data_IF_559997167899
#
_entry.id   IF_559997167899
#
_cell.length_a   1.000
_cell.length_b   1.000
_cell.length_c   1.000
_cell.angle_alpha   90.00
_cell.angle_beta   90.00
_cell.angle_gamma   90.00
#
_symmetry.space_group_name_H-M   'P 1'
#
loop_
_entity.id
_entity.type
_entity.pdbx_description
1 polymer ?
#
# COMPACT_ATOMS: atom_id res chain seq x y z
N UNK A 1 -20.55 5.14 21.69
CA UNK A 1 -20.35 4.23 20.82
C UNK A 1 -18.65 3.94 19.93
N UNK A 2 -17.69 2.98 20.13
CA UNK A 2 -16.98 2.55 19.42
C UNK A 2 -17.11 2.58 18.08
N UNK A 3 -16.45 3.35 16.97
CA UNK A 3 -16.79 3.91 15.86
C UNK A 3 -16.31 2.14 15.27
N UNK A 4 -15.75 0.90 15.75
CA UNK A 4 -15.19 -0.39 15.03
C UNK A 4 -16.09 -0.86 15.29
N UNK A 5 -17.50 -1.13 16.17
CA UNK A 5 -19.06 -1.27 16.35
C UNK A 5 -20.07 -1.12 15.03
N UNK A 6 -19.91 0.60 14.95
CA UNK A 6 -20.58 1.11 13.88
C UNK A 6 -20.21 0.75 12.45
N UNK A 7 -19.07 0.21 12.40
CA UNK A 7 -18.37 -0.01 10.69
C UNK A 7 -18.90 -1.16 10.83
N UNK A 8 -18.99 -2.33 12.02
CA UNK A 8 -19.38 -4.13 11.65
C UNK A 8 -20.77 -3.98 11.28
N UNK A 9 -21.60 -2.66 12.32
CA UNK A 9 -22.49 -3.24 12.18
C UNK A 9 -23.27 -2.81 10.56
N UNK A 10 -22.61 -1.71 10.23
CA UNK A 10 -22.57 -1.41 8.87
C UNK A 10 -22.09 -2.68 8.01
N UNK A 11 -21.54 -3.33 7.68
CA UNK A 11 -20.74 -4.65 6.72
C UNK A 11 -21.75 -5.50 7.00
N UNK A 12 -22.14 -6.17 8.25
CA UNK A 12 -23.23 -6.87 8.64
C UNK A 12 -24.73 -6.57 7.84
N UNK A 13 -24.96 -5.02 8.21
CA UNK A 13 -26.18 -5.01 7.57
C UNK A 13 -26.48 -4.83 6.15
N UNK A 14 -25.78 -4.02 5.95
CA UNK A 14 -25.74 -3.31 4.51
C UNK A 14 -24.99 -4.24 3.32
N UNK A 15 -24.51 -5.43 3.69
CA UNK A 15 -24.00 -5.76 2.62
C UNK A 15 -23.74 -5.70 1.46
N UNK A 16 -23.08 -5.44 0.20
CA UNK A 16 -22.68 -5.13 -1.25
C UNK A 16 -22.91 -4.26 -1.62
N UNK A 17 -23.43 -3.11 -0.68
CA UNK A 17 -23.36 -1.39 -0.98
C UNK A 17 -22.32 -0.83 -0.36
N UNK A 18 -22.25 0.24 -1.62
CA UNK A 18 -21.04 1.48 -1.34
C UNK A 18 -20.63 1.86 -0.03
N UNK A 19 -21.56 2.06 1.02
CA UNK A 19 -21.43 2.13 2.27
C UNK A 19 -21.00 1.31 2.77
N UNK A 20 -21.28 0.08 2.60
CA UNK A 20 -20.67 -1.23 3.31
C UNK A 20 -19.43 -1.29 2.78
N UNK A 21 -18.68 -1.50 1.85
CA UNK A 21 -17.62 -0.88 1.07
C UNK A 21 -16.40 -0.03 1.85
N UNK A 22 -16.95 0.82 2.44
CA UNK A 22 -16.09 2.10 2.95
C UNK A 22 -15.70 1.92 4.06
N UNK A 23 -17.14 1.12 4.51
CA UNK A 23 -16.81 0.63 6.37
C UNK A 23 -15.87 -0.61 5.97
N UNK A 24 -15.97 -1.30 5.31
CA UNK A 24 -14.77 -2.35 5.34
C UNK A 24 -13.12 -1.71 4.91
N UNK A 25 -12.87 -0.88 3.92
CA UNK A 25 -12.20 -0.37 4.02
C UNK A 25 -11.61 0.67 5.24
N UNK A 26 -12.47 1.24 5.78
CA UNK A 26 -12.57 2.30 7.10
C UNK A 26 -11.88 1.17 8.16
N UNK A 27 -12.83 -0.14 8.41
CA UNK A 27 -12.14 -1.19 9.58
C UNK A 27 -10.96 -1.82 9.49
N UNK A 28 -10.52 -2.01 8.17
CA UNK A 28 -8.73 -2.49 7.82
C UNK A 28 -8.39 -1.36 8.28
N UNK A 29 -8.16 -0.42 7.84
CA UNK A 29 -7.01 0.55 8.13
C UNK A 29 -7.59 0.49 9.64
N UNK A 30 -8.44 0.96 10.26
CA UNK A 30 -8.17 1.02 11.92
C UNK A 30 -7.51 -0.17 12.31
N UNK A 31 -7.49 -1.15 11.95
CA UNK A 31 -7.02 -2.50 12.08
C UNK A 31 -5.30 -2.36 11.56
N UNK A 32 -4.76 -1.65 10.82
CA UNK A 32 -3.71 -1.33 10.47
C UNK A 32 -3.34 -0.71 11.59
N UNK A 33 -4.04 0.75 11.88
CA UNK A 33 -3.75 1.32 12.72
C UNK A 33 -3.05 1.34 14.31
N UNK A 34 -4.29 -0.35 14.37
CA UNK A 34 -4.01 -0.68 15.90
C UNK A 34 -2.86 -1.51 15.57
N UNK A 35 -1.95 -2.22 14.67
CA UNK A 35 -0.89 -3.16 14.64
C UNK A 35 -1.41 -4.71 14.55
N UNK A 36 -2.66 -4.55 14.21
CA UNK A 36 -3.42 -6.13 13.95
C UNK A 36 -3.31 -6.53 12.65
N UNK A 37 -2.48 -6.76 12.22
CA UNK A 37 -2.00 -6.87 10.56
C UNK A 37 -2.45 -8.26 10.02
N UNK A 38 -2.19 -9.03 10.41
CA UNK A 38 -3.73 -10.09 9.95
C UNK A 38 -5.09 -9.49 10.01
N UNK A 39 -5.62 -9.28 10.71
CA UNK A 39 -6.59 -8.76 10.68
C UNK A 39 -7.38 -7.82 9.53
N UNK A 40 -6.20 -6.89 9.42
CA UNK A 40 -6.57 -5.35 9.03
C UNK A 40 -6.35 -6.03 7.19
N UNK A 41 -5.26 -6.94 7.14
CA UNK A 41 -5.28 -7.65 5.15
C UNK A 41 -6.10 -8.65 5.48
N UNK A 42 -7.60 -9.45 5.98
CA UNK A 42 -8.89 -9.97 6.13
C UNK A 42 -9.68 -8.98 5.46
N UNK A 43 -9.40 -7.35 6.38
CA UNK A 43 -10.74 -6.85 5.77
C UNK A 43 -10.68 -6.34 4.63
N UNK A 44 -9.11 -5.82 4.18
CA UNK A 44 -8.55 -5.02 2.62
C UNK A 44 -8.55 -6.23 1.97
N UNK A 45 -8.65 -7.14 2.17
CA UNK A 45 -8.60 -8.12 0.67
C UNK A 45 -10.45 -8.20 0.45
N UNK A 46 -11.20 -7.49 1.02
CA UNK A 46 -12.44 -7.73 0.87
C UNK A 46 -12.80 -6.66 0.38
N UNK A 47 -12.22 -6.19 0.46
CA UNK A 47 -12.40 -4.44 0.14
C UNK A 47 -12.22 -4.24 -1.37
N UNK A 48 -13.59 -3.88 -2.38
CA UNK A 48 -13.76 -3.67 -3.79
C UNK A 48 -14.25 -2.68 -4.31
N UNK A 49 -13.15 -1.91 -5.05
CA UNK A 49 -13.64 -0.53 -5.53
C UNK A 49 -13.26 -0.42 -6.80
N UNK A 50 -13.68 0.38 -7.70
CA UNK A 50 -13.23 1.24 -8.76
C UNK A 50 -12.71 2.36 -8.67
N UNK A 51 -12.67 3.45 -7.77
CA UNK A 51 -12.08 4.33 -7.62
C UNK A 51 -10.74 4.18 -7.42
N UNK A 52 -9.94 5.47 -8.07
CA UNK A 52 -8.47 5.24 -8.93
C UNK A 52 -7.41 5.52 -7.39
N UNK A 53 -8.09 5.78 -6.72
CA UNK A 53 -7.29 6.14 -5.54
C UNK A 53 -7.61 5.32 -4.16
N UNK A 54 -8.97 4.94 -3.66
CA UNK A 54 -9.00 4.25 -2.57
C UNK A 54 -8.36 2.85 -3.31
N UNK A 55 -9.00 1.91 -4.00
CA UNK A 55 -8.52 0.21 -4.14
C UNK A 55 -7.00 0.50 -4.00
N UNK A 56 -5.69 1.54 -4.56
CA UNK A 56 -4.41 1.68 -4.37
C UNK A 56 -4.34 1.55 -3.17
N UNK A 57 -5.06 2.41 -2.56
CA UNK A 57 -4.92 2.76 -0.84
C UNK A 57 -5.28 1.28 -0.38
N UNK A 58 -5.92 0.53 -0.49
CA UNK A 58 -5.86 -0.51 0.22
C UNK A 58 -5.44 -1.79 -0.32
N UNK A 59 -4.86 -1.85 -1.23
CA UNK A 59 -3.99 -2.61 -1.61
C UNK A 59 -2.12 -2.23 -1.24
N UNK A 60 -2.28 -0.70 -1.26
CA UNK A 60 -1.18 -0.55 -0.23
C UNK A 60 -0.84 -0.68 0.81
N UNK A 61 -2.09 -0.80 1.69
CA UNK A 61 -2.18 -0.99 3.18
C UNK A 61 -2.48 -2.15 3.45
N UNK A 62 -2.55 -3.24 2.61
CA UNK A 62 -1.80 -4.91 2.46
C UNK A 62 -0.89 -4.97 2.53
N UNK A 63 0.36 -4.57 1.55
CA UNK A 63 1.49 -4.35 1.45
C UNK A 63 2.17 -4.15 3.08
N UNK A 64 1.73 -2.87 3.37
CA UNK A 64 2.44 -2.35 4.45
C UNK A 64 2.23 -3.00 5.62
N UNK A 65 1.16 -4.20 5.79
CA UNK A 65 0.69 -5.00 6.71
C UNK A 65 1.95 -6.08 6.76
N UNK A 66 1.55 -6.54 5.67
CA UNK A 66 2.69 -7.94 5.39
C UNK A 66 4.53 -6.97 5.44
N UNK A 67 4.79 -5.46 5.18
CA UNK A 67 5.80 -5.25 5.34
C UNK A 67 6.23 -5.71 6.95
N UNK A 68 5.30 -4.91 8.06
CA UNK A 68 5.40 -4.82 9.22
C UNK A 68 5.86 -6.27 9.59
N UNK A 69 5.15 -7.43 9.05
CA UNK A 69 5.22 -8.71 9.57
C UNK A 69 6.21 -9.03 9.15
N UNK A 70 6.79 -8.61 8.28
CA UNK A 70 8.40 -9.06 7.83
C UNK A 70 8.54 -10.22 6.53
N UNK A 71 7.01 -10.19 6.22
CA UNK A 71 6.81 -10.95 4.66
C UNK A 71 6.79 -10.40 3.21
N UNK A 72 8.28 -9.78 2.94
CA UNK A 72 8.70 -9.00 2.18
C UNK A 72 8.44 -9.29 0.96
N UNK A 73 7.73 -10.47 0.62
CA UNK A 73 8.07 -10.80 -0.94
C UNK A 73 6.17 -10.74 -1.32
N UNK A 74 5.64 -10.30 0.08
CA UNK A 74 3.99 -10.48 -0.54
C UNK A 74 3.78 -9.09 -0.07
N UNK A 75 4.46 -8.14 0.44
CA UNK A 75 4.36 -6.42 0.51
C UNK A 75 4.91 -6.20 -0.76
N UNK A 76 5.70 -6.56 -1.31
CA UNK A 76 6.43 -6.56 -2.77
C UNK A 76 5.16 -6.67 -3.61
N UNK A 77 4.21 -7.83 -3.81
CA UNK A 77 3.28 -8.18 -4.62
C UNK A 77 2.01 -7.31 -4.51
N UNK A 78 1.84 -6.90 -3.23
CA UNK A 78 0.73 -5.70 -3.14
C UNK A 78 1.09 -4.61 -3.32
N UNK A 79 2.01 -4.36 -3.41
CA UNK A 79 2.56 -2.38 -3.71
C UNK A 79 2.45 -2.96 -5.34
N UNK A 80 2.65 -3.65 -5.98
CA UNK A 80 2.78 -3.47 -7.55
C UNK A 80 1.17 -4.10 -7.86
N UNK A 81 0.61 -4.24 -7.36
CA UNK A 81 -0.50 -4.38 -7.19
C UNK A 81 -1.15 -2.91 -7.58
N UNK A 82 -0.71 -2.46 -6.30
CA UNK A 82 -1.68 -0.80 -6.16
C UNK A 82 -0.76 -0.04 -7.23
N UNK A 83 0.37 -0.14 -7.93
CA UNK A 83 1.05 0.28 -8.97
C UNK A 83 0.00 0.20 -10.44
N UNK A 84 -0.16 -1.05 -10.31
CA UNK A 84 -0.93 -1.57 -11.28
C UNK A 84 -2.47 -1.23 -11.70
N UNK A 85 -2.79 -0.93 -10.83
CA UNK A 85 -4.13 -0.63 -10.19
C UNK A 85 -4.50 0.83 -11.12
N UNK A 86 -3.61 2.07 -10.42
CA UNK A 86 -3.34 3.53 -10.99
C UNK A 86 -2.50 3.83 -10.91
N UNK A 87 -2.05 4.70 -12.01
CA UNK A 87 -0.62 5.71 -11.81
C UNK A 87 -0.97 7.27 -11.23
N UNK A 88 -2.04 7.38 -10.71
CA UNK A 88 -2.79 8.67 -9.88
C UNK A 88 -1.41 9.18 -9.09
N UNK A 89 -1.39 10.68 -9.05
CA UNK A 89 -0.38 11.58 -8.98
C UNK A 89 -0.04 11.46 -6.55
N UNK A 90 -1.62 11.32 -6.49
CA UNK A 90 -1.67 10.66 -5.20
C UNK A 90 -0.77 9.45 -4.28
N UNK A 91 -0.97 8.43 -4.93
CA UNK A 91 -0.54 6.77 -4.13
C UNK A 91 0.21 6.66 -5.06
N UNK A 92 0.70 6.88 -6.69
CA UNK A 92 1.72 6.22 -7.58
C UNK A 92 3.54 6.44 -6.56
N UNK A 93 3.05 7.54 -6.47
CA UNK A 93 4.70 8.13 -5.98
C UNK A 93 5.05 7.56 -4.63
N UNK A 94 4.52 7.19 -3.93
CA UNK A 94 3.92 6.71 -2.64
C UNK A 94 4.53 4.76 -2.97
N UNK A 95 3.67 4.41 -3.65
CA UNK A 95 3.96 2.91 -3.39
C UNK A 95 5.01 2.65 -4.47
N UNK A 96 5.75 3.63 -5.39
CA UNK A 96 6.58 3.19 -5.67
C UNK A 96 8.18 3.35 -4.69
N UNK A 97 8.13 4.15 -4.04
CA UNK A 97 8.85 4.29 -2.70
C UNK A 97 8.90 3.11 -2.18
N UNK A 98 7.80 2.59 -1.42
CA UNK A 98 7.50 1.60 -0.96
C UNK A 98 7.87 0.37 -1.52
N UNK A 99 7.93 -0.29 -2.69
CA UNK A 99 7.99 -1.06 -3.38
C UNK A 99 9.68 -1.30 -3.84
N UNK A 100 10.45 0.09 -3.76
CA UNK A 100 11.68 0.17 -3.49
C UNK A 100 12.80 -0.54 -2.92
N UNK A 101 12.00 0.22 -1.67
CA UNK A 101 12.34 -0.02 -0.35
C UNK A 101 12.62 -1.52 0.20
N UNK A 102 11.23 -2.00 -0.26
CA UNK A 102 10.81 -3.86 -0.24
C UNK A 102 11.71 -4.50 -0.79
N UNK A 103 11.83 -4.17 -2.00
CA UNK A 103 12.77 -5.05 -2.87
C UNK A 103 14.42 -4.64 -2.72
N UNK A 104 15.05 -3.56 -2.11
CA UNK A 104 16.15 -3.63 -1.45
C UNK A 104 16.21 -4.45 -0.53
N UNK A 105 15.40 -4.37 0.40
CA UNK A 105 15.19 -5.41 1.00
C UNK A 105 15.16 -7.74 0.60
N UNK A 106 14.64 -7.59 -0.03
CA UNK A 106 15.00 -8.81 -0.69
C UNK A 106 16.31 -9.17 -1.20
N UNK A 107 17.00 -8.21 -1.47
CA UNK A 107 17.76 -7.76 -2.27
C UNK A 107 17.82 -8.00 -4.04
N UNK A 108 16.62 -7.57 -4.60
CA UNK A 108 16.20 -7.11 -5.96
C UNK A 108 16.77 -5.97 -6.05
N UNK A 109 17.94 -5.53 -6.20
CA UNK A 109 18.47 -4.24 -6.82
C UNK A 109 17.92 -3.77 -8.11
N UNK A 110 17.73 -4.72 -9.21
CA UNK A 110 17.30 -4.44 -10.33
C UNK A 110 15.62 -3.85 -10.19
N UNK A 111 14.82 -4.41 -9.65
CA UNK A 111 13.76 -3.90 -9.70
C UNK A 111 13.72 -2.40 -8.30
N UNK A 112 14.44 -2.83 -7.46
CA UNK A 112 14.38 -1.12 -6.62
C UNK A 112 14.88 -0.05 -7.47
N UNK A 113 16.05 -0.24 -8.61
CA UNK A 113 16.58 0.92 -9.11
C UNK A 113 15.18 1.21 -9.97
N UNK A 114 14.58 0.46 -10.59
CA UNK A 114 13.98 1.02 -11.57
C UNK A 114 12.98 1.84 -11.09
N UNK A 115 12.35 0.81 -9.93
CA UNK A 115 11.33 2.06 -9.08
C UNK A 115 11.87 3.54 -8.79
N UNK A 116 12.58 3.41 -8.12
CA UNK A 116 13.50 4.42 -7.64
C UNK A 116 13.35 5.44 -8.69
N UNK A 117 14.15 5.12 -9.80
CA UNK A 117 14.29 5.80 -11.16
C UNK A 117 13.04 6.57 -11.80
N UNK A 118 12.03 5.93 -11.44
CA UNK A 118 10.95 6.61 -12.07
C UNK A 118 10.47 7.74 -10.55
N UNK A 119 10.61 7.65 -9.62
CA UNK A 119 10.63 8.66 -8.90
C UNK A 119 11.50 9.82 -8.92
N UNK A 120 12.45 9.56 -9.35
CA UNK A 120 13.87 11.05 -9.80
C UNK A 120 13.48 11.30 -11.07
N UNK A 121 12.90 10.79 -11.76
CA UNK A 121 12.60 11.25 -12.82
C UNK A 121 11.40 11.79 -12.98
N UNK A 122 10.10 11.45 -12.58
CA UNK A 122 8.86 11.79 -12.91
C UNK A 122 8.32 12.30 -11.68
N UNK A 123 8.99 12.26 -10.54
CA UNK A 123 8.48 12.78 -9.19
C UNK A 123 9.22 13.98 -8.25
N UNK A 124 10.39 14.30 -8.69
CA UNK A 124 11.73 14.66 -8.24
C UNK A 124 11.06 15.98 -7.14
N UNK A 125 9.81 16.28 -7.08
CA UNK A 125 9.47 17.47 -6.31
C UNK A 125 8.96 16.85 -5.27
N UNK A 126 8.05 15.71 -5.02
CA UNK A 126 7.60 15.11 -4.18
C UNK A 126 8.58 14.43 -2.81
N UNK A 127 7.69 13.98 -2.10
CA UNK A 127 8.69 14.14 -0.98
C UNK A 127 9.35 12.59 -0.94
N UNK A 128 8.63 11.97 -1.71
CA UNK A 128 9.22 10.44 -2.05
C UNK A 128 10.54 10.60 -2.75
N UNK A 129 11.01 11.43 -3.28
CA UNK A 129 12.06 11.74 -3.94
C UNK A 129 13.28 12.17 -2.71
N UNK A 130 12.88 12.20 -1.69
CA UNK A 130 13.77 12.49 -0.18
C UNK A 130 14.64 11.46 -0.67
N UNK A 131 16.29 11.57 -0.57
CA UNK A 131 17.02 10.88 -0.32
C UNK A 131 17.06 9.63 -1.34
N UNK A 132 16.28 10.08 -2.76
CA UNK A 132 16.35 9.13 -3.82
C UNK A 132 17.96 8.93 -4.34
N UNK A 133 19.21 9.62 -4.37
CA UNK A 133 20.18 9.40 -5.03
C UNK A 133 21.17 8.63 -4.44
N UNK A 134 20.66 8.86 -2.63
CA UNK A 134 21.29 7.67 -2.09
C UNK A 134 20.44 6.04 -1.90
N UNK A 135 19.80 5.89 -2.09
CA UNK A 135 18.53 5.09 -2.42
C UNK A 135 18.94 4.39 -3.88
N UNK A 136 19.16 5.18 -5.23
CA UNK A 136 19.59 4.61 -5.89
C UNK A 136 21.32 4.07 -5.88
N UNK A 137 21.93 4.72 -5.19
CA UNK A 137 23.66 4.60 -5.02
C UNK A 137 23.59 2.63 -4.34
N UNK A 138 22.18 2.84 -3.27
CA UNK A 138 22.12 1.52 -2.60
C UNK A 138 21.52 0.09 -3.71
N UNK A 139 21.13 0.44 -4.20
CA UNK A 139 20.41 -0.39 -5.47
C UNK A 139 21.49 -0.94 -6.32
N UNK A 140 22.20 0.23 -6.38
CA UNK A 140 23.72 -0.40 -7.66
C UNK A 140 24.97 -0.57 -7.27
N UNK A 141 24.56 -0.81 -6.02
CA UNK A 141 26.18 -1.00 -5.35
C UNK A 141 26.78 -2.73 -5.27
N UNK A 142 25.94 -3.08 -6.39
CA UNK A 142 26.61 -4.57 -6.13
C UNK A 142 26.93 -4.51 -7.64
#
# INVERSE_FOLDING_TARGET
ADGKYGFLDIIDNYSGTPAADIAIYSTGMIYLHLKEFETAIDYLEDFKSSDPVLQPLALGGIGDAFAELEQFSDALQYYEKALSYSDNKLTYPRYLRKAGLVALSLGDNKTASEYFSIIKDEFSDGVEASNIDALLGQASSR
#
